data_IF_552922489071
#
_entry.id   IF_552922489071
#
_cell.length_a   1.000
_cell.length_b   1.000
_cell.length_c   1.000
_cell.angle_alpha   90.00
_cell.angle_beta   90.00
_cell.angle_gamma   90.00
#
_symmetry.space_group_name_H-M   'P 1'
#
loop_
_entity.id
_entity.type
_entity.pdbx_description
1 polymer ?
#
# COMPACT_ATOMS: atom_id res chain seq x y z
N UNK A 1 -0.94 -0.48 14.59
CA UNK A 1 -0.58 -1.32 14.36
C UNK A 1 0.42 -1.84 14.13
N UNK A 2 1.43 -2.72 14.48
CA UNK A 2 2.86 -2.73 14.38
C UNK A 2 3.16 -3.40 12.73
N UNK A 3 1.87 -4.10 12.84
CA UNK A 3 1.70 -5.08 11.23
C UNK A 3 0.48 -5.59 11.54
N UNK A 4 0.11 -6.23 9.74
CA UNK A 4 -1.37 -6.87 9.16
C UNK A 4 -1.98 -7.75 10.41
N UNK A 5 -0.93 -8.41 11.17
CA UNK A 5 -1.38 -9.94 12.10
C UNK A 5 -1.50 -9.31 13.50
N UNK A 6 -1.72 -7.85 13.72
CA UNK A 6 -1.60 -7.27 15.59
C UNK A 6 -3.35 -7.41 15.13
N UNK A 7 -3.73 -7.51 16.57
CA UNK A 7 -5.12 -7.16 16.68
C UNK A 7 -5.85 -6.09 16.95
N UNK A 8 -6.79 -5.82 15.89
CA UNK A 8 -7.45 -4.34 16.14
C UNK A 8 -7.83 -3.96 17.03
N UNK A 9 -7.01 -2.89 18.02
CA UNK A 9 -7.28 -2.33 18.99
C UNK A 9 -9.02 -2.17 19.89
N UNK A 10 -8.78 -2.97 20.81
CA UNK A 10 -10.62 -2.46 21.22
C UNK A 10 -11.31 -0.90 21.79
N UNK A 11 -12.00 -1.17 21.44
CA UNK A 11 -12.96 0.40 21.50
C UNK A 11 -12.49 0.86 19.80
N UNK A 12 -11.66 0.60 19.08
CA UNK A 12 -11.47 1.38 17.80
C UNK A 12 -12.87 1.46 17.19
N UNK A 13 -13.37 2.65 16.84
CA UNK A 13 -14.62 3.27 16.26
C UNK A 13 -14.04 3.43 14.84
N UNK A 14 -14.44 2.96 13.43
CA UNK A 14 -13.94 3.07 12.38
C UNK A 14 -15.07 4.05 11.79
N UNK A 15 -14.43 4.74 10.86
CA UNK A 15 -15.48 6.10 10.19
C UNK A 15 -16.46 5.25 9.30
N UNK A 16 -16.37 4.26 8.61
CA UNK A 16 -17.99 3.69 8.38
C UNK A 16 -19.00 3.53 9.81
N UNK A 17 -18.77 3.71 10.73
CA UNK A 17 -19.67 3.86 11.46
C UNK A 17 -20.14 4.83 12.02
N UNK A 18 -19.81 6.07 11.69
CA UNK A 18 -20.22 7.46 11.21
C UNK A 18 -21.14 7.53 10.10
N UNK A 19 -21.18 7.16 9.24
CA UNK A 19 -21.35 6.94 8.03
C UNK A 19 -23.10 6.20 8.25
N UNK A 20 -22.44 4.84 8.53
CA UNK A 20 -23.67 4.08 9.20
C UNK A 20 -24.76 4.59 9.89
N UNK A 21 -24.57 5.23 11.34
CA UNK A 21 -25.13 6.08 11.92
C UNK A 21 -25.98 7.45 11.35
N UNK A 22 -25.47 7.82 10.68
CA UNK A 22 -25.98 9.11 9.43
C UNK A 22 -27.29 8.75 8.56
N UNK A 23 -27.17 7.26 8.44
CA UNK A 23 -28.28 6.83 7.96
C UNK A 23 -27.89 5.88 6.60
N UNK A 24 -26.31 5.76 6.09
CA UNK A 24 -25.98 5.52 5.06
C UNK A 24 -26.25 4.17 4.89
N UNK A 25 -26.10 3.50 3.69
CA UNK A 25 -26.22 2.22 3.82
C UNK A 25 -24.62 2.05 3.28
N UNK A 26 -24.38 1.19 4.14
CA UNK A 26 -22.69 0.66 4.15
C UNK A 26 -22.16 -0.84 3.54
N UNK A 27 -21.29 -0.96 2.61
CA UNK A 27 -21.05 -2.20 2.07
C UNK A 27 -19.55 -1.90 2.36
N UNK A 28 -18.74 -3.11 2.26
CA UNK A 28 -17.63 -3.37 2.57
C UNK A 28 -16.88 -5.01 1.23
N UNK A 29 -16.32 -4.85 0.56
CA UNK A 29 -16.39 -5.84 -0.67
C UNK A 29 -14.90 -5.84 -1.10
N UNK A 30 -13.78 -7.04 -0.79
CA UNK A 30 -12.96 -7.20 -1.04
C UNK A 30 -12.06 -7.77 0.08
N UNK A 31 -10.59 -6.89 0.23
CA UNK A 31 -9.44 -8.00 0.76
C UNK A 31 -9.39 -6.72 2.01
N UNK A 32 -9.65 -7.47 3.05
CA UNK A 32 -9.38 -6.73 4.53
C UNK A 32 -7.90 -6.63 5.33
N UNK A 33 -7.73 -8.08 5.72
CA UNK A 33 -6.44 -8.17 5.36
C UNK A 33 -5.58 -7.46 6.69
N UNK A 34 -6.40 -7.29 7.79
CA UNK A 34 -5.69 -7.11 9.22
C UNK A 34 -6.54 -7.47 10.14
N UNK A 35 -5.76 -7.77 11.47
CA UNK A 35 -6.04 -8.56 12.40
C UNK A 35 -5.37 -10.13 12.32
N UNK A 36 -4.30 -10.33 10.82
CA UNK A 36 -4.20 -11.71 10.60
C UNK A 36 -5.12 -11.95 9.49
N UNK A 37 -5.59 -13.61 9.65
CA UNK A 37 -6.23 -13.89 8.84
C UNK A 37 -8.09 -14.01 8.86
N UNK A 38 -8.58 -12.84 9.21
CA UNK A 38 -10.18 -13.00 9.54
C UNK A 38 -10.38 -12.18 8.42
N UNK A 39 -12.10 -12.54 8.24
CA UNK A 39 -12.58 -12.16 6.99
C UNK A 39 -13.99 -12.01 7.52
N UNK A 40 -14.23 -11.79 9.01
CA UNK A 40 -15.68 -11.84 9.33
C UNK A 40 -16.04 -9.94 9.44
N UNK A 41 -17.07 -9.49 9.12
CA UNK A 41 -17.73 -8.60 9.13
C UNK A 41 -17.14 -7.83 10.23
N UNK A 42 -17.02 -6.63 9.77
CA UNK A 42 -16.41 -5.60 10.97
C UNK A 42 -17.60 -4.39 10.97
N UNK A 43 -17.28 -3.65 12.49
CA UNK A 43 -18.93 -2.41 12.25
C UNK A 43 -18.51 -1.35 11.58
N UNK A 44 -19.93 -1.17 11.46
CA UNK A 44 -19.72 0.34 10.81
C UNK A 44 -20.53 -0.14 9.21
N UNK A 45 -20.64 -1.58 9.07
CA UNK A 45 -21.04 -2.30 7.38
C UNK A 45 -22.57 -3.29 7.30
N UNK A 46 -23.18 -2.63 6.60
CA UNK A 46 -24.44 -3.56 6.51
C UNK A 46 -24.50 -4.84 5.60
N UNK A 47 -23.57 -4.78 4.57
CA UNK A 47 -23.28 -5.76 3.77
C UNK A 47 -21.57 -5.90 3.33
N UNK A 48 -20.96 -7.17 3.71
CA UNK A 48 -19.72 -7.63 3.74
C UNK A 48 -19.60 -8.95 2.79
N UNK A 49 -18.53 -8.94 2.52
CA UNK A 49 -18.08 -9.58 1.59
C UNK A 49 -16.29 -9.76 1.55
N UNK A 50 -16.00 -10.94 2.01
CA UNK A 50 -14.46 -10.30 2.48
C UNK A 50 -13.80 -12.18 2.39
N UNK A 51 -12.29 -12.25 2.18
CA UNK A 51 -11.92 -13.05 2.69
C UNK A 51 -10.79 -13.37 3.01
N UNK A 52 -10.18 -14.38 3.55
CA UNK A 52 -9.28 -14.84 4.50
C UNK A 52 -7.63 -14.58 4.09
N UNK A 53 -7.05 -14.00 4.71
CA UNK A 53 -5.57 -13.29 4.40
C UNK A 53 -4.97 -12.60 2.77
N UNK A 54 -4.54 -13.20 2.22
CA UNK A 54 -4.07 -12.53 0.93
C UNK A 54 -4.79 -13.06 -0.13
N UNK A 55 -5.92 -14.34 -0.06
CA UNK A 55 -6.96 -14.47 -1.32
C UNK A 55 -6.06 -15.20 -2.37
N UNK A 56 -6.29 -15.73 -3.47
CA UNK A 56 -6.41 -16.29 -4.75
C UNK A 56 -6.66 -15.55 -5.71
N UNK A 57 -6.05 -15.57 -6.99
CA UNK A 57 -6.44 -14.71 -8.28
C UNK A 57 -7.47 -15.68 -8.92
N UNK A 58 -7.61 -17.53 -9.23
CA UNK A 58 -8.60 -17.73 -9.74
C UNK A 58 -9.10 -19.23 -8.57
N UNK A 59 -9.88 -19.46 -8.61
CA UNK A 59 -10.40 -20.41 -7.49
C UNK A 59 -9.77 -21.56 -7.28
N UNK A 60 -8.91 -22.04 -8.77
CA UNK A 60 -8.29 -23.26 -8.71
C UNK A 60 -6.90 -22.87 -8.13
N UNK A 61 -6.41 -21.75 -8.10
CA UNK A 61 -5.02 -21.22 -7.40
C UNK A 61 -4.20 -21.43 -8.61
N UNK A 62 -4.26 -21.46 -9.76
CA UNK A 62 -3.73 -21.64 -10.67
C UNK A 62 -2.86 -20.09 -10.82
N UNK A 63 -1.70 -19.81 -11.26
CA UNK A 63 -0.65 -18.68 -11.70
C UNK A 63 -0.09 -18.25 -10.20
N UNK A 64 -0.26 -18.85 -9.26
CA UNK A 64 0.20 -18.65 -7.30
C UNK A 64 1.71 -19.34 -8.29
N UNK A 65 2.62 -18.84 -7.13
CA UNK A 65 3.64 -19.38 -6.60
C UNK A 65 4.00 -19.94 -5.76
N UNK A 66 3.16 -20.12 -4.61
CA UNK A 66 3.18 -20.47 -3.54
C UNK A 66 1.83 -21.63 -3.92
N UNK A 67 2.60 -23.00 -3.22
CA UNK A 67 1.47 -24.23 -3.13
C UNK A 67 0.75 -23.95 -2.16
N UNK A 68 -0.96 -23.44 -2.71
CA UNK A 68 -1.92 -22.82 -1.61
C UNK A 68 -2.51 -24.46 -0.86
N UNK A 69 -2.42 -24.61 0.22
CA UNK A 69 -2.91 -26.33 0.47
C UNK A 69 -4.57 -25.78 0.00
N UNK A 70 -5.16 -27.08 -0.59
CA UNK A 70 -6.39 -26.66 -1.04
C UNK A 70 -7.63 -26.28 -0.17
N UNK A 71 -7.11 -26.78 1.33
CA UNK A 71 -8.19 -26.36 2.00
C UNK A 71 -7.65 -25.17 2.76
N UNK A 72 -6.59 -24.17 2.04
CA UNK A 72 -6.60 -23.16 3.28
C UNK A 72 -6.85 -21.79 2.41
N UNK A 73 -7.93 -21.56 1.13
CA UNK A 73 -8.63 -21.07 1.08
C UNK A 73 -10.13 -21.43 0.79
N UNK A 74 -10.91 -21.25 1.34
CA UNK A 74 -12.35 -21.54 1.56
C UNK A 74 -13.49 -20.64 0.61
N UNK A 75 -12.62 -19.50 0.36
CA UNK A 75 -13.87 -18.54 -0.85
C UNK A 75 -14.40 -17.56 -0.09
N UNK A 76 -15.14 -17.02 -0.47
CA UNK A 76 -15.57 -15.42 0.03
C UNK A 76 -16.56 -15.93 1.96
N UNK A 77 -16.61 -14.68 2.62
CA UNK A 77 -17.71 -14.74 3.78
C UNK A 77 -18.56 -14.01 2.96
N UNK A 78 -19.71 -13.92 2.28
CA UNK A 78 -20.68 -12.95 2.79
C UNK A 78 -21.60 -13.08 3.38
N UNK A 79 -21.86 -11.52 4.06
CA UNK A 79 -22.81 -11.84 5.13
C UNK A 79 -22.51 -13.08 5.94
N UNK A 80 -21.61 -13.75 6.79
CA UNK A 80 -21.04 -15.06 7.91
C UNK A 80 -21.73 -16.02 7.22
N UNK A 81 -21.99 -16.05 5.61
CA UNK A 81 -21.90 -17.03 5.16
C UNK A 81 -20.62 -17.26 4.00
N UNK A 82 -20.35 -18.94 4.05
CA UNK A 82 -19.05 -19.38 3.06
C UNK A 82 -19.49 -19.21 2.17
N UNK A 83 -19.00 -18.78 1.08
CA UNK A 83 -19.27 -19.14 -0.31
C UNK A 83 -18.63 -19.54 -1.41
N UNK A 84 -18.15 -20.73 -2.16
CA UNK A 84 -16.51 -20.66 -2.47
C UNK A 84 -16.73 -19.53 -3.93
N UNK A 85 -15.15 -19.64 -4.06
CA UNK A 85 -14.97 -18.70 -5.45
C UNK A 85 -14.83 -19.62 -6.67
N UNK A 86 -15.12 -18.80 -7.55
CA UNK A 86 -15.78 -19.72 -9.09
C UNK A 86 -14.88 -19.49 -10.05
N UNK A 87 -14.35 -18.25 -10.47
CA UNK A 87 -13.79 -17.67 -11.18
C UNK A 87 -12.16 -16.88 -11.06
N UNK A 88 -12.01 -15.66 -11.37
CA UNK A 88 -11.25 -14.43 -11.35
C UNK A 88 -11.92 -13.51 -9.75
N UNK A 89 -10.87 -13.49 -8.91
CA UNK A 89 -11.43 -12.61 -7.93
C UNK A 89 -11.77 -11.69 -7.98
N UNK A 90 -11.01 -10.32 -8.87
CA UNK A 90 -11.16 -9.16 -9.24
C UNK A 90 -12.87 -8.93 -9.68
N UNK A 91 -13.36 -10.09 -10.81
CA UNK A 91 -14.41 -9.75 -11.37
C UNK A 91 -15.99 -10.15 -10.40
N UNK A 92 -15.45 -11.49 -9.41
CA UNK A 92 -16.26 -11.77 -8.55
C UNK A 92 -16.60 -10.58 -6.96
N UNK A 93 -15.56 -9.83 -7.37
CA UNK A 93 -15.75 -9.40 -6.39
C UNK A 93 -16.43 -7.96 -6.81
N UNK A 94 -16.05 -7.71 -7.81
CA UNK A 94 -17.06 -6.65 -8.63
C UNK A 94 -18.53 -6.77 -8.47
N UNK A 95 -18.52 -7.91 -9.02
CA UNK A 95 -20.11 -8.69 -8.94
C UNK A 95 -20.93 -8.30 -7.90
N UNK A 96 -20.17 -8.64 -6.60
CA UNK A 96 -20.72 -8.41 -5.51
C UNK A 96 -20.88 -7.23 -5.57
N UNK A 97 -19.85 -6.21 -6.01
CA UNK A 97 -20.54 -4.73 -5.43
C UNK A 97 -21.63 -4.35 -6.45
N UNK A 98 -21.86 -4.75 -7.67
CA UNK A 98 -22.71 -4.07 -8.69
C UNK A 98 -24.29 -4.86 -8.08
N UNK A 99 -23.93 -6.31 -7.75
CA UNK A 99 -25.46 -6.81 -7.39
C UNK A 99 -25.62 -6.25 -5.64
N UNK A 100 -25.03 -5.61 -4.90
CA UNK A 100 -25.08 -4.90 -4.00
C UNK A 100 -26.09 -3.38 -4.08
N UNK A 101 -25.19 -2.60 -5.08
CA UNK A 101 -25.71 -1.74 -5.55
C UNK A 101 -27.03 -1.64 -6.42
N UNK A 102 -27.56 -2.47 -6.89
CA UNK A 102 -28.97 -2.76 -7.71
C UNK A 102 -29.66 -3.02 -6.99
N UNK A 103 -29.50 -3.50 -5.75
CA UNK A 103 -30.41 -4.22 -4.90
C UNK A 103 -30.33 -3.93 -2.99
N UNK A 104 -29.86 -2.55 -2.87
CA UNK A 104 -29.70 -1.73 -1.66
C UNK A 104 -31.21 -0.40 -2.14
N UNK A 105 -31.50 -0.41 -0.64
CA UNK A 105 -32.43 0.87 -0.62
C UNK A 105 -32.21 2.06 -1.70
N UNK A 106 -32.90 2.19 -2.56
CA UNK A 106 -32.78 3.91 -3.49
C UNK A 106 -32.58 4.97 -2.72
N UNK A 107 -33.31 5.12 -1.87
CA UNK A 107 -33.87 5.77 -0.91
C UNK A 107 -32.65 6.77 0.07
N UNK A 108 -31.89 5.56 0.62
CA UNK A 108 -30.57 6.06 1.64
C UNK A 108 -29.15 6.30 0.57
N UNK A 109 -28.59 7.11 1.00
CA UNK A 109 -27.46 7.76 0.24
C UNK A 109 -26.37 6.44 0.55
N UNK A 110 -25.02 6.08 -0.20
CA UNK A 110 -24.42 4.52 0.52
C UNK A 110 -23.09 5.16 0.27
N UNK A 111 -22.71 4.18 0.90
CA UNK A 111 -20.75 3.76 0.95
C UNK A 111 -20.81 3.17 0.94
N UNK A 112 -19.79 2.31 -0.79
CA UNK A 112 -19.32 1.51 -0.59
C UNK A 112 -17.55 1.26 -0.66
N UNK A 113 -16.85 0.35 0.05
CA UNK A 113 -15.47 0.24 -0.26
C UNK A 113 -15.30 -1.38 -0.99
N UNK A 114 -15.01 -0.51 -2.08
CA UNK A 114 -14.63 -1.61 -2.96
C UNK A 114 -13.31 -2.22 -3.14
N UNK A 115 -12.44 -2.99 -2.48
CA UNK A 115 -10.87 -3.48 -2.10
C UNK A 115 -10.55 -4.71 -2.76
N UNK A 116 -9.95 -4.49 -3.94
CA UNK A 116 -9.75 -5.50 -4.61
C UNK A 116 -8.31 -6.21 -4.12
N UNK A 117 -8.13 -7.40 -4.94
CA UNK A 117 -6.89 -8.40 -4.29
C UNK A 117 -5.47 -7.55 -5.54
N UNK A 118 -6.18 -7.03 -6.88
CA UNK A 118 -5.62 -6.61 -7.58
C UNK A 118 -4.95 -5.13 -6.84
N UNK A 119 -3.84 -5.16 -7.33
CA UNK A 119 -2.76 -5.90 -7.97
C UNK A 119 -1.64 -5.81 -7.33
N UNK A 120 -2.27 -6.99 -5.88
CA UNK A 120 -1.18 -7.51 -5.24
C UNK A 120 -0.16 -8.99 -5.56
N UNK A 121 1.23 -8.91 -5.64
CA UNK A 121 2.05 -10.17 -6.55
C UNK A 121 1.48 -11.54 -5.81
N UNK A 122 1.06 -12.67 -6.47
CA UNK A 122 1.84 -12.63 -7.58
C UNK A 122 1.98 -12.02 -8.97
N UNK A 123 0.85 -11.38 -9.30
CA UNK A 123 0.66 -10.43 -10.40
C UNK A 123 -0.26 -11.33 -11.51
N UNK A 124 -1.16 -11.92 -11.64
CA UNK A 124 -1.56 -13.19 -12.39
C UNK A 124 -2.76 -12.14 -12.93
N UNK A 125 -2.84 -11.99 -14.18
CA UNK A 125 -3.69 -11.55 -15.37
C UNK A 125 -5.17 -12.20 -15.24
N UNK A 126 -6.25 -11.90 -15.70
CA UNK A 126 -7.56 -12.41 -16.21
C UNK A 126 -7.07 -12.63 -17.42
N UNK A 127 -7.41 -13.99 -17.91
CA UNK A 127 -7.09 -14.63 -19.05
C UNK A 127 -6.99 -13.84 -20.37
N UNK A 128 -8.07 -13.21 -20.26
CA UNK A 128 -8.19 -12.22 -21.65
C UNK A 128 -7.51 -10.90 -21.51
N UNK A 129 -6.70 -10.67 -20.78
CA UNK A 129 -5.26 -9.63 -20.52
C UNK A 129 -4.25 -10.48 -20.71
N UNK A 130 -4.36 -11.65 -20.77
CA UNK A 130 -2.22 -12.34 -20.24
C UNK A 130 -2.03 -12.51 -22.07
N UNK A 131 -0.79 -11.63 -22.14
CA UNK A 131 0.13 -11.32 -22.77
C UNK A 131 -0.36 -10.02 -23.66
N UNK A 132 -1.26 -9.18 -23.22
CA UNK A 132 -1.28 -8.13 -23.99
C UNK A 132 -0.43 -6.99 -23.50
N UNK A 133 0.38 -6.98 -23.08
CA UNK A 133 1.86 -6.41 -23.03
C UNK A 133 3.04 -7.08 -23.37
N UNK A 134 3.37 -7.99 -23.93
CA UNK A 134 4.53 -8.85 -24.41
C UNK A 134 5.54 -8.53 -25.15
N UNK A 135 5.41 -7.78 -25.78
CA UNK A 135 6.38 -6.60 -26.80
C UNK A 135 6.65 -5.86 -25.98
N UNK A 136 5.95 -5.42 -24.92
CA UNK A 136 6.70 -4.20 -24.12
C UNK A 136 8.09 -4.34 -23.17
N UNK A 137 8.94 -3.08 -22.96
CA UNK A 137 9.77 -3.13 -22.42
C UNK A 137 9.60 -2.34 -20.86
N UNK A 138 9.91 -2.84 -19.90
CA UNK A 138 9.70 -1.72 -18.73
C UNK A 138 11.08 -0.91 -18.87
N UNK A 139 10.77 0.51 -18.57
CA UNK A 139 11.60 1.72 -18.73
C UNK A 139 12.44 1.27 -17.17
N UNK A 140 13.92 0.84 -17.47
CA UNK A 140 14.22 0.81 -16.02
C UNK A 140 14.40 2.44 -15.28
N UNK A 141 14.04 2.02 -14.07
CA UNK A 141 14.47 3.14 -12.98
C UNK A 141 15.49 3.71 -13.48
N UNK A 142 15.91 5.35 -13.09
CA UNK A 142 17.67 5.77 -12.73
C UNK A 142 17.75 5.50 -11.79
N UNK A 143 17.23 4.47 -10.62
CA UNK A 143 17.82 4.45 -9.48
C UNK A 143 18.13 3.25 -9.22
N UNK A 144 17.40 2.27 -10.51
CA UNK A 144 18.23 0.39 -11.02
C UNK A 144 19.42 0.20 -10.59
N UNK A 145 19.69 -0.24 -9.25
CA UNK A 145 21.24 -0.58 -9.11
C UNK A 145 21.74 -2.22 -9.51
N UNK A 146 23.06 -1.70 -10.83
CA UNK A 146 24.20 -2.94 -10.52
C UNK A 146 25.15 -2.37 -10.62
N UNK A 147 24.93 -0.93 -10.28
CA UNK A 147 26.61 -0.09 -9.87
C UNK A 147 26.72 0.58 -8.34
N UNK A 148 27.84 0.63 -8.00
CA UNK A 148 28.29 0.95 -6.43
C UNK A 148 28.05 2.59 -6.35
N UNK A 149 28.10 3.07 -7.86
CA UNK A 149 27.61 4.61 -7.64
C UNK A 149 26.06 4.84 -7.42
N UNK A 150 25.56 4.19 -7.33
CA UNK A 150 23.96 4.30 -6.91
C UNK A 150 23.85 4.02 -5.82
N UNK A 151 24.92 3.18 -4.63
CA UNK A 151 24.73 3.21 -3.15
C UNK A 151 25.71 4.55 -2.62
N UNK A 152 25.94 5.23 -3.34
CA UNK A 152 27.00 6.13 -2.56
C UNK A 152 26.18 7.24 -1.60
N UNK A 153 26.66 7.14 -0.58
CA UNK A 153 25.64 7.73 0.60
C UNK A 153 24.63 7.36 1.27
N UNK A 154 24.25 6.03 0.46
CA UNK A 154 23.14 5.26 0.70
C UNK A 154 23.44 4.67 2.09
N UNK A 155 22.04 4.25 2.66
CA UNK A 155 22.20 3.24 4.37
C UNK A 155 22.37 1.72 3.80
N UNK A 156 23.61 0.57 4.04
CA UNK A 156 23.77 -0.19 3.71
C UNK A 156 22.86 -1.27 4.40
N UNK A 157 21.58 -0.96 4.52
CA UNK A 157 20.95 -2.00 4.99
C UNK A 157 20.52 -2.18 3.32
N UNK A 158 20.28 -1.32 2.78
CA UNK A 158 19.62 -1.45 1.40
C UNK A 158 20.60 -2.48 0.24
N UNK A 159 21.98 -3.05 0.57
CA UNK A 159 22.45 -3.77 0.19
C UNK A 159 22.39 -5.10 0.32
N UNK A 160 22.10 -5.14 1.72
CA UNK A 160 21.95 -6.42 2.87
C UNK A 160 20.03 -7.06 2.34
N UNK A 161 19.52 -5.68 2.03
CA UNK A 161 17.92 -6.39 2.06
C UNK A 161 17.63 -6.82 0.09
N UNK A 162 18.80 -6.43 -0.39
CA UNK A 162 18.80 -6.85 -2.20
C UNK A 162 19.33 -8.40 -2.09
N UNK A 163 20.22 -8.95 -0.90
CA UNK A 163 19.97 -10.76 -1.13
C UNK A 163 19.22 -11.09 -0.13
N UNK A 164 17.80 -10.67 0.31
CA UNK A 164 17.26 -10.91 1.08
C UNK A 164 15.82 -11.41 0.33
N UNK A 165 14.87 -12.39 1.08
CA UNK A 165 13.57 -12.58 0.28
C UNK A 165 13.04 -11.58 0.52
N UNK A 166 11.90 -10.77 0.19
CA UNK A 166 11.20 -9.44 0.32
C UNK A 166 9.71 -9.94 0.01
N UNK A 167 9.26 -9.50 1.52
CA UNK A 167 7.55 -9.66 1.19
C UNK A 167 6.75 -11.03 0.64
N UNK A 168 6.69 -11.11 -0.77
CA UNK A 168 5.80 -11.77 -1.14
C UNK A 168 6.38 -13.35 -2.15
N UNK A 169 7.66 -13.88 -1.51
CA UNK A 169 8.48 -14.60 -2.44
C UNK A 169 9.07 -15.16 -3.36
N UNK A 170 9.75 -13.79 -3.77
CA UNK A 170 10.92 -13.47 -4.23
C UNK A 170 12.21 -12.84 -3.71
N UNK A 171 12.85 -13.12 -4.35
CA UNK A 171 14.37 -12.66 -4.27
C UNK A 171 14.78 -12.09 -5.52
N UNK A 172 15.35 -10.67 -5.42
CA UNK A 172 16.03 -9.94 -6.17
C UNK A 172 16.96 -10.40 -6.93
N UNK A 173 17.65 -11.82 -6.47
CA UNK A 173 18.94 -11.81 -7.01
C UNK A 173 18.43 -13.09 -7.61
N UNK A 174 17.65 -13.57 -7.63
CA UNK A 174 17.47 -15.26 -8.23
C UNK A 174 17.67 -15.57 -9.75
N UNK A 175 18.54 -15.77 -10.28
CA UNK A 175 19.17 -16.05 -11.45
C UNK A 175 18.10 -15.89 -12.58
N UNK A 176 16.71 -16.66 -12.68
CA UNK A 176 15.67 -16.51 -13.64
C UNK A 176 14.94 -15.41 -13.09
N UNK A 177 14.93 -14.60 -12.71
CA UNK A 177 14.21 -13.56 -12.29
C UNK A 177 14.41 -12.62 -13.01
N UNK A 178 12.92 -12.12 -14.45
CA UNK A 178 12.72 -11.44 -15.18
C UNK A 178 11.83 -10.64 -14.67
N UNK A 179 12.89 -9.32 -14.29
CA UNK A 179 12.11 -7.70 -13.56
C UNK A 179 10.71 -7.68 -14.59
N UNK A 180 11.21 -7.59 -16.50
CA UNK A 180 10.59 -7.08 -17.58
C UNK A 180 8.50 -7.98 -17.18
N UNK A 181 9.40 -9.03 -17.24
CA UNK A 181 8.08 -10.16 -17.49
C UNK A 181 7.14 -9.97 -16.54
N UNK A 182 7.88 -9.60 -14.67
CA UNK A 182 7.01 -9.82 -13.47
C UNK A 182 6.36 -8.08 -13.21
N UNK A 183 6.81 -7.13 -14.45
CA UNK A 183 6.27 -5.87 -14.49
C UNK A 183 5.21 -6.03 -15.08
N UNK A 184 5.63 -6.67 -16.55
CA UNK A 184 4.15 -6.82 -17.45
C UNK A 184 2.95 -7.65 -17.04
N UNK A 185 3.48 -8.63 -16.02
CA UNK A 185 2.16 -9.00 -15.26
C UNK A 185 1.53 -8.56 -14.52
N UNK A 186 2.40 -7.28 -13.48
CA UNK A 186 1.36 -6.02 -13.08
C UNK A 186 0.36 -5.72 -13.90
N UNK A 187 1.05 -5.29 -15.04
CA UNK A 187 0.09 -4.07 -16.18
C UNK A 187 -0.76 -4.76 -16.24
N UNK A 188 -0.82 -6.14 -16.73
CA UNK A 188 -1.83 -6.70 -17.40
C UNK A 188 -2.82 -7.64 -16.36
N UNK A 189 -2.35 -7.23 -15.31
CA UNK A 189 -3.26 -7.52 -13.93
C UNK A 189 -4.30 -6.30 -13.85
N UNK A 190 -3.66 -5.02 -13.72
CA UNK A 190 -4.03 -3.90 -13.67
C UNK A 190 -5.35 -3.84 -14.40
N UNK A 191 -5.03 -3.88 -16.09
CA UNK A 191 -5.79 -4.16 -16.76
C UNK A 191 -7.49 -5.03 -16.51
N UNK A 192 -7.56 -5.53 -15.61
CA UNK A 192 -8.72 -6.15 -15.10
C UNK A 192 -9.46 -5.36 -13.71
N UNK A 193 -8.84 -4.34 -13.07
CA UNK A 193 -9.40 -3.59 -12.37
C UNK A 193 -10.06 -2.53 -12.74
N UNK A 194 -9.13 -2.04 -14.30
CA UNK A 194 -9.97 -0.85 -14.57
C UNK A 194 -10.68 -1.29 -15.71
N UNK A 195 -11.25 -2.08 -16.14
CA UNK A 195 -12.30 -3.02 -17.17
C UNK A 195 -13.38 -3.00 -15.65
N UNK A 196 -12.99 -3.87 -14.88
CA UNK A 196 -14.35 -3.79 -13.74
C UNK A 196 -14.56 -2.32 -12.96
N UNK A 197 -13.90 -1.15 -12.85
CA UNK A 197 -14.45 -0.30 -12.43
C UNK A 197 -15.00 0.56 -13.59
N UNK A 198 -15.31 0.45 -14.90
CA UNK A 198 -15.30 0.79 -15.94
C UNK A 198 -17.16 0.08 -15.60
N UNK A 199 -17.12 -1.34 -15.65
CA UNK A 199 -18.54 -1.56 -15.16
C UNK A 199 -19.31 -0.67 -13.66
N UNK A 200 -18.55 -0.50 -13.12
CA UNK A 200 -19.12 0.17 -11.66
C UNK A 200 -19.75 1.68 -12.56
N UNK A 201 -18.56 2.59 -12.87
CA UNK A 201 -19.14 3.99 -13.80
C UNK A 201 -20.14 3.43 -14.67
N UNK A 202 -20.22 2.37 -15.27
CA UNK A 202 -21.44 2.38 -16.24
C UNK A 202 -22.81 1.71 -15.64
N UNK A 203 -22.95 1.26 -14.09
CA UNK A 203 -24.10 0.94 -13.24
C UNK A 203 -24.53 2.08 -13.11
N UNK A 204 -23.39 3.06 -12.35
CA UNK A 204 -24.11 4.54 -11.60
C UNK A 204 -24.29 5.35 -12.79
N UNK A 205 -23.49 5.34 -13.95
CA UNK A 205 -24.21 6.48 -14.71
C UNK A 205 -25.64 5.67 -15.48
N UNK A 206 -26.13 4.38 -15.66
CA UNK A 206 -27.46 4.11 -15.77
C UNK A 206 -28.36 4.09 -14.61
N UNK A 207 -28.11 4.64 -13.31
CA UNK A 207 -29.06 5.12 -12.41
C UNK A 207 -28.92 6.34 -12.14
N UNK A 208 -28.27 7.42 -12.77
CA UNK A 208 -28.09 8.52 -12.74
C UNK A 208 -27.23 9.20 -11.23
N UNK A 209 -26.98 8.35 -10.59
CA UNK A 209 -26.19 8.41 -10.21
C UNK A 209 -24.46 8.92 -9.81
N UNK A 210 -24.13 8.44 -10.73
CA UNK A 210 -22.57 9.40 -11.37
C UNK A 210 -22.51 10.52 -10.92
N UNK A 211 -23.17 11.83 -11.31
CA UNK A 211 -22.57 12.93 -10.69
C UNK A 211 -22.55 13.20 -9.62
N UNK A 212 -23.65 12.57 -8.66
CA UNK A 212 -23.42 12.88 -7.53
C UNK A 212 -22.72 12.21 -6.55
N UNK A 213 -22.02 11.17 -6.88
CA UNK A 213 -21.69 9.55 -6.54
C UNK A 213 -19.73 10.71 -6.30
N UNK A 214 -19.36 10.55 -4.83
CA UNK A 214 -17.81 10.53 -5.05
C UNK A 214 -17.25 9.44 -5.24
N UNK A 215 -16.55 9.39 -6.30
CA UNK A 215 -15.73 8.32 -6.17
C UNK A 215 -14.34 8.30 -5.96
N UNK A 216 -13.69 7.60 -5.43
CA UNK A 216 -12.56 7.83 -4.93
C UNK A 216 -11.46 6.52 -5.51
N UNK A 217 -10.40 6.23 -6.27
CA UNK A 217 -9.87 5.73 -6.72
C UNK A 217 -8.12 5.78 -6.19
N UNK A 218 -7.79 4.88 -5.00
CA UNK A 218 -6.55 4.87 -4.73
C UNK A 218 -5.62 3.48 -4.15
N UNK A 219 -4.24 2.98 -3.97
CA UNK A 219 -3.42 2.08 -3.86
C UNK A 219 -3.22 2.15 -2.50
N UNK A 220 -3.45 1.15 -1.64
CA UNK A 220 -2.91 1.15 -0.40
C UNK A 220 -1.43 1.30 -0.26
N UNK A 221 -0.79 1.25 -0.64
CA UNK A 221 0.76 1.49 -1.03
C UNK A 221 1.37 1.19 -2.32
N UNK A 222 2.37 2.07 -2.53
CA UNK A 222 3.00 1.69 -3.92
C UNK A 222 4.24 0.43 -4.02
N UNK A 223 4.85 0.10 -5.03
CA UNK A 223 6.06 -0.77 -5.51
C UNK A 223 6.89 -0.36 -6.23
N UNK A 224 7.61 -0.98 -5.21
CA UNK A 224 9.24 -0.44 -6.22
C UNK A 224 9.43 -2.17 -7.59
N UNK A 225 10.03 -1.55 -8.63
CA UNK A 225 10.27 -2.26 -9.66
C UNK A 225 11.32 -1.94 -9.71
N UNK A 226 12.43 -2.23 -9.29
CA UNK A 226 13.83 -1.45 -9.17
C UNK A 226 14.41 -0.42 -9.00
N UNK A 227 13.86 0.67 -7.97
CA UNK A 227 13.97 1.48 -7.51
C UNK A 227 14.81 0.82 -6.52
N UNK A 228 15.71 2.08 -6.33
CA UNK A 228 17.00 1.93 -5.40
C UNK A 228 17.48 0.47 -5.37
N UNK A 229 17.27 -0.61 -6.31
CA UNK A 229 17.62 -2.06 -6.71
C UNK A 229 17.04 -2.57 -5.82
N UNK A 230 15.56 -2.46 -5.55
CA UNK A 230 14.46 -3.06 -4.85
C UNK A 230 13.48 -3.57 -5.14
N UNK A 231 12.80 -4.70 -5.05
CA UNK A 231 11.58 -4.99 -5.56
C UNK A 231 11.15 -5.11 -4.05
N UNK A 232 10.33 -4.21 -3.68
CA UNK A 232 9.60 -3.99 -2.24
C UNK A 232 8.34 -2.62 -2.12
N UNK A 233 7.77 -2.62 -0.73
CA UNK A 233 6.88 -2.03 -0.69
C UNK A 233 6.98 -1.90 1.02
N UNK A 234 8.28 -1.51 1.27
CA UNK A 234 8.45 -1.58 2.94
C UNK A 234 9.67 -0.26 3.41
N UNK A 235 9.71 0.94 2.79
CA UNK A 235 10.61 1.48 2.25
C UNK A 235 9.83 2.83 2.44
N UNK A 236 10.59 4.10 2.82
CA UNK A 236 10.79 5.34 2.67
C UNK A 236 10.48 6.14 1.38
N UNK A 237 10.55 5.39 0.31
CA UNK A 237 11.22 5.76 -0.77
C UNK A 237 9.87 6.49 -1.86
N UNK A 238 9.96 7.32 -2.57
CA UNK A 238 8.55 7.43 -3.28
C UNK A 238 7.65 6.64 -3.93
N UNK A 239 8.14 5.16 -4.63
CA UNK A 239 7.68 4.31 -5.19
C UNK A 239 7.51 3.53 -4.28
N UNK A 240 7.71 3.62 -3.26
CA UNK A 240 6.94 2.38 -2.05
C UNK A 240 6.05 3.25 -1.28
N UNK A 241 5.62 4.69 -1.16
CA UNK A 241 4.95 5.30 0.10
C UNK A 241 4.12 6.46 -1.04
N UNK A 242 4.36 6.87 -1.76
CA UNK A 242 3.18 7.18 -3.34
C UNK A 242 2.42 6.50 -4.13
N UNK A 243 1.13 6.62 -3.53
CA UNK A 243 -0.15 5.76 -4.40
C UNK A 243 -0.69 6.88 -5.53
N UNK A 244 -0.88 6.20 -6.20
CA UNK A 244 -1.91 6.67 -7.37
C UNK A 244 -3.48 7.40 -6.45
N UNK A 245 -3.90 9.21 -6.89
CA UNK A 245 -4.71 9.30 -6.14
C UNK A 245 -6.20 9.88 -6.84
N UNK A 246 -6.52 9.50 -7.30
CA UNK A 246 -8.46 10.15 -7.94
C UNK A 246 -9.86 10.41 -7.54
N UNK A 247 -10.23 11.65 -7.83
CA UNK A 247 -11.46 11.91 -7.26
C UNK A 247 -12.35 11.82 -8.05
N UNK A 248 -13.54 11.66 -8.46
CA UNK A 248 -14.67 12.06 -9.50
C UNK A 248 -15.84 12.49 -8.76
N UNK A 249 -15.80 13.79 -8.80
CA UNK A 249 -17.90 13.83 -7.88
C UNK A 249 -18.02 15.11 -9.34
N UNK A 250 -18.47 15.16 -10.49
CA UNK A 250 -18.40 15.87 -11.25
C UNK A 250 -19.61 17.83 -10.87
N UNK A 251 -20.43 16.91 -9.84
CA UNK A 251 -21.45 18.39 -8.90
C UNK A 251 -20.59 19.05 -8.64
N UNK A 252 -19.28 18.78 -7.56
CA UNK A 252 -18.86 19.30 -6.78
C UNK A 252 -16.99 19.98 -7.28
N UNK A 253 -16.83 18.61 -7.74
CA UNK A 253 -15.07 18.82 -7.89
C UNK A 253 -15.28 18.78 -9.70
N UNK A 254 -14.14 20.21 -9.80
CA UNK A 254 -13.98 20.63 -11.71
C UNK A 254 -12.90 19.58 -12.15
N UNK A 255 -13.33 19.01 -13.30
CA UNK A 255 -12.52 18.03 -13.80
C UNK A 255 -11.27 18.53 -14.53
N UNK A 256 -10.24 17.82 -13.96
CA UNK A 256 -8.54 18.37 -14.24
C UNK A 256 -7.94 18.99 -13.77
N UNK A 257 -8.43 18.88 -12.30
CA UNK A 257 -8.06 19.67 -11.36
C UNK A 257 -6.51 19.14 -10.25
N UNK A 258 -5.89 19.82 -10.35
CA UNK A 258 -4.96 18.96 -9.27
C UNK A 258 -4.18 19.65 -8.17
N UNK A 259 -4.97 18.64 -7.09
CA UNK A 259 -4.29 19.50 -5.49
C UNK A 259 -2.98 18.86 -5.35
N UNK A 260 -2.08 19.90 -5.36
CA UNK A 260 -0.74 19.97 -4.96
C UNK A 260 -0.06 19.45 -3.61
N UNK A 261 -0.85 19.58 -2.63
CA UNK A 261 -0.33 19.47 -1.21
C UNK A 261 -0.23 17.97 -0.88
N UNK A 262 0.35 17.92 0.07
CA UNK A 262 0.77 16.43 0.65
C UNK A 262 -0.49 15.99 1.48
N UNK A 263 -1.15 15.31 0.60
CA UNK A 263 -2.34 14.46 1.30
C UNK A 263 -1.82 13.12 1.60
N UNK A 264 -2.45 12.21 2.70
CA UNK A 264 -1.77 10.66 3.36
C UNK A 264 -3.03 9.83 3.28
N UNK A 265 -3.34 8.66 3.70
CA UNK A 265 -4.39 7.56 3.53
C UNK A 265 -4.82 8.41 4.90
N UNK A 266 -4.49 8.53 6.09
CA UNK A 266 -4.76 8.64 7.05
C UNK A 266 -6.14 9.94 6.90
N UNK A 267 -6.15 10.79 5.83
CA UNK A 267 -6.58 11.88 5.59
C UNK A 267 -8.48 11.34 5.11
N UNK A 268 -8.51 10.53 4.48
CA UNK A 268 -8.99 10.13 3.49
C UNK A 268 -10.60 9.69 4.24
N UNK A 269 -10.25 9.49 5.77
CA UNK A 269 -11.79 9.16 6.71
C UNK A 269 -12.26 9.94 6.77
N UNK A 270 -11.60 11.16 7.24
CA UNK A 270 -12.00 12.29 7.77
C UNK A 270 -12.61 12.96 6.53
N UNK A 271 -11.94 12.90 4.67
CA UNK A 271 -12.40 13.68 3.84
C UNK A 271 -14.03 12.98 3.25
N UNK A 272 -13.93 12.03 3.39
CA UNK A 272 -15.23 11.20 3.50
C UNK A 272 -16.22 11.43 4.02
N UNK A 273 -15.69 11.57 5.45
CA UNK A 273 -17.19 12.32 6.53
C UNK A 273 -17.38 14.00 6.53
N UNK A 274 -16.86 14.52 6.05
CA UNK A 274 -17.07 15.86 5.27
C UNK A 274 -17.67 15.68 4.23
N UNK A 275 -17.23 15.33 3.44
CA UNK A 275 -18.19 14.75 1.63
C UNK A 275 -19.80 14.66 2.42
N UNK A 276 -19.97 13.71 3.13
CA UNK A 276 -21.35 13.13 3.81
C UNK A 276 -21.74 14.40 4.79
N UNK A 277 -21.27 15.74 4.59
CA UNK A 277 -21.88 16.76 6.03
C UNK A 277 -21.71 16.12 7.35
N UNK A 278 -20.28 15.25 7.91
CA UNK A 278 -20.19 14.76 8.88
C UNK A 278 -19.31 15.82 9.63
N UNK A 279 -18.93 15.93 10.66
CA UNK A 279 -17.60 16.10 11.77
C UNK A 279 -16.51 15.10 11.96
N UNK A 280 -15.28 15.68 11.09
CA UNK A 280 -14.39 14.62 11.62
C UNK A 280 -14.01 13.97 13.01
N UNK A 281 -14.12 12.80 13.76
CA UNK A 281 -13.91 12.58 15.24
C UNK A 281 -12.63 13.11 15.54
N UNK A 282 -12.57 13.03 16.58
CA UNK A 282 -11.18 13.77 17.68
C UNK A 282 -10.34 12.50 17.47
N UNK A 283 -10.34 11.28 17.36
CA UNK A 283 -9.50 10.31 17.34
C UNK A 283 -8.66 10.28 16.32
N UNK A 284 -9.39 10.91 14.92
CA UNK A 284 -8.58 10.60 13.79
C UNK A 284 -7.36 11.54 13.46
N UNK A 285 -5.93 11.28 13.58
CA UNK A 285 -4.80 11.82 13.15
C UNK A 285 -4.68 12.69 11.74
N UNK A 286 -5.75 12.09 10.61
CA UNK A 286 -5.90 12.76 9.53
C UNK A 286 -6.65 13.76 9.57
N UNK A 287 -6.30 14.72 8.39
CA UNK A 287 -7.58 16.23 8.03
C UNK A 287 -7.90 15.99 7.02
N UNK A 288 -9.41 16.54 6.68
CA UNK A 288 -10.11 16.53 5.79
C UNK A 288 -9.34 17.14 4.41
N UNK A 289 -8.95 17.22 3.43
CA UNK A 289 -9.23 17.56 2.17
C UNK A 289 -10.35 17.99 1.15
N UNK A 290 -11.24 17.77 1.72
CA UNK A 290 -12.76 18.22 0.69
C UNK A 290 -12.61 19.18 0.21
N UNK A 291 -12.37 20.86 0.97
CA UNK A 291 -11.95 21.82 0.90
C UNK A 291 -11.12 22.35 -0.85
N UNK A 292 -9.86 21.71 0.46
CA UNK A 292 -8.97 21.80 -1.46
C UNK A 292 -9.15 20.55 -2.50
N UNK A 293 -10.13 19.39 -2.75
CA UNK A 293 -10.76 18.86 -3.47
C UNK A 293 -11.50 19.81 -4.37
N UNK A 294 -12.22 20.46 -3.69
CA UNK A 294 -13.65 21.58 -4.36
C UNK A 294 -12.62 22.78 -5.14
N UNK A 295 -11.37 23.02 -4.76
CA UNK A 295 -10.81 24.01 -5.48
C UNK A 295 -10.63 25.34 -4.17
N UNK A 296 -10.65 25.21 -2.85
CA UNK A 296 -10.66 26.15 -1.96
C UNK A 296 -9.52 26.19 -1.76
N UNK A 297 -8.68 27.38 -1.44
CA UNK A 297 -7.08 27.28 -0.64
C UNK A 297 -7.48 27.45 0.90
N UNK A 298 -6.99 26.32 1.61
CA UNK A 298 -7.16 26.14 2.81
C UNK A 298 -5.76 25.99 3.76
N UNK A 299 -5.56 26.55 4.88
CA UNK A 299 -4.09 26.11 5.71
C UNK A 299 -3.60 24.71 5.44
N UNK A 300 -3.13 24.44 5.70
CA UNK A 300 -2.12 22.46 5.15
C UNK A 300 -1.11 22.34 5.73
N UNK A 301 -1.19 21.39 6.52
CA UNK A 301 0.17 20.98 6.92
C UNK A 301 1.67 21.32 5.85
N UNK A 302 2.82 20.97 6.43
CA UNK A 302 3.52 21.20 5.97
C UNK A 302 4.10 19.96 5.34
N UNK A 303 4.16 19.07 6.59
CA UNK A 303 4.75 17.63 6.85
C UNK A 303 3.84 16.27 7.03
N UNK A 304 3.43 15.46 6.48
CA UNK A 304 3.57 14.12 7.29
C UNK A 304 4.59 13.37 7.26
N UNK A 305 4.25 12.53 8.68
CA UNK A 305 5.18 11.39 9.22
C UNK A 305 4.49 9.93 8.53
N UNK A 306 5.55 9.23 8.00
CA UNK A 306 5.52 8.31 7.64
C UNK A 306 6.18 6.59 8.62
N UNK A 307 5.73 5.55 9.09
CA UNK A 307 6.63 5.08 10.17
C UNK A 307 6.14 3.70 9.15
N UNK A 308 7.55 2.81 9.56
CA UNK A 308 7.34 1.78 9.56
C UNK A 308 8.43 0.55 10.22
N UNK A 309 7.58 -0.41 11.02
CA UNK A 309 7.99 -1.05 12.25
C UNK A 309 8.56 -2.41 11.89
N UNK A 310 9.51 -2.55 12.30
CA UNK A 310 10.27 -3.78 11.86
C UNK A 310 9.70 -5.05 12.55
N UNK A 311 9.45 -6.00 11.12
CA UNK A 311 9.08 -7.05 11.08
C UNK A 311 9.65 -8.33 11.43
N UNK A 312 9.29 -9.54 12.08
CA UNK A 312 10.44 -10.38 12.16
C UNK A 312 10.46 -11.09 10.79
N UNK A 313 9.36 -11.34 10.26
CA UNK A 313 9.22 -11.68 8.88
C UNK A 313 10.04 -11.36 8.07
N UNK A 314 10.80 -9.59 7.84
CA UNK A 314 11.20 -9.04 7.09
C UNK A 314 13.08 -8.28 7.92
N UNK A 315 13.50 -9.19 8.47
CA UNK A 315 14.46 -8.54 9.57
C UNK A 315 15.88 -7.93 8.86
N UNK A 316 15.42 -7.79 7.61
CA UNK A 316 16.49 -6.77 6.57
C UNK A 316 16.02 -5.06 6.53
N UNK A 317 14.69 -5.25 7.11
CA UNK A 317 14.11 -4.13 6.55
C UNK A 317 14.31 -3.35 8.13
N UNK A 318 14.53 -2.50 8.28
CA UNK A 318 14.97 -1.64 9.45
C UNK A 318 13.82 -0.93 9.98
N UNK A 319 13.12 -0.46 11.29
CA UNK A 319 12.05 0.53 11.88
C UNK A 319 12.57 1.32 10.66
N UNK A 320 11.76 2.03 10.49
CA UNK A 320 11.82 3.82 9.93
C UNK A 320 10.81 4.78 10.23
N UNK A 321 11.37 5.56 10.40
CA UNK A 321 10.32 7.04 10.33
C UNK A 321 10.79 7.90 9.11
N UNK A 322 10.09 8.55 8.66
CA UNK A 322 10.30 9.48 7.96
C UNK A 322 9.39 10.87 7.62
N UNK A 323 10.00 11.96 8.07
CA UNK A 323 9.07 13.41 7.35
C UNK A 323 9.39 13.77 5.68
N UNK A 324 7.60 13.85 5.18
CA UNK A 324 7.59 14.12 4.03
C UNK A 324 6.95 15.69 3.30
N UNK A 325 7.42 16.41 3.64
CA UNK A 325 7.27 17.54 2.82
C UNK A 325 7.03 18.06 1.77
N UNK A 326 5.92 18.66 1.01
CA UNK A 326 6.31 19.34 -0.66
C UNK A 326 7.66 19.22 -1.24
N UNK A 327 8.27 19.50 -0.58
CA UNK A 327 10.04 20.02 -1.37
C UNK A 327 10.88 18.60 -0.55
N UNK A 328 11.37 18.86 0.61
CA UNK A 328 12.12 17.49 1.16
C UNK A 328 11.53 16.50 1.95
N UNK A 329 12.38 15.32 1.39
CA UNK A 329 11.94 14.46 2.50
C UNK A 329 13.26 13.92 3.58
N UNK A 330 12.80 13.51 4.51
CA UNK A 330 14.10 12.86 5.81
C UNK A 330 13.70 11.72 6.06
N UNK A 331 14.69 10.92 6.14
CA UNK A 331 14.29 9.10 6.40
C UNK A 331 15.05 9.22 7.67
N UNK A 332 14.90 8.35 8.49
CA UNK A 332 16.08 7.58 9.81
C UNK A 332 15.34 6.30 9.57
N UNK A 333 16.42 5.92 10.59
CA UNK A 333 16.54 4.14 10.70
C UNK A 333 16.40 4.17 12.04
N UNK A 334 16.06 3.37 12.55
CA UNK A 334 15.93 2.66 14.13
C UNK A 334 16.56 1.28 14.60
N UNK A 335 17.32 1.08 15.59
CA UNK A 335 18.14 -0.04 15.13
C UNK A 335 18.75 -0.71 14.83
N UNK A 336 19.09 0.18 14.00
CA UNK A 336 20.83 -0.08 12.98
C UNK A 336 21.71 1.40 13.32
N UNK A 337 22.90 1.17 13.25
CA UNK A 337 23.89 2.17 13.21
C UNK A 337 24.03 2.40 11.33
N UNK A 338 23.04 2.94 10.90
CA UNK A 338 23.20 3.66 9.29
C UNK A 338 22.80 4.61 8.96
N UNK A 339 23.19 4.85 8.13
CA UNK A 339 22.97 6.47 7.46
C UNK A 339 21.40 7.18 7.30
N UNK A 340 21.36 8.02 7.82
CA UNK A 340 20.02 8.74 7.49
C UNK A 340 20.12 9.18 5.94
N UNK A 341 18.72 9.53 5.61
CA UNK A 341 18.96 10.49 4.11
C UNK A 341 18.05 11.49 4.35
N UNK A 342 18.23 12.39 3.09
CA UNK A 342 18.11 13.31 2.84
C UNK A 342 17.86 13.89 1.49
N UNK A 343 16.89 14.32 0.68
CA UNK A 343 16.06 14.10 -0.46
C UNK A 343 15.70 15.16 -0.79
N UNK A 344 15.70 16.23 -1.62
CA UNK A 344 14.93 17.57 -2.55
C UNK A 344 14.02 16.38 -3.68
N UNK A 345 12.82 16.42 -2.88
CA UNK A 345 11.55 15.90 -4.30
C UNK A 345 11.55 16.53 -5.36
N UNK A 346 11.85 17.38 -4.98
CA UNK A 346 11.15 19.27 -6.14
C UNK A 346 12.48 18.83 -7.67
N UNK A 347 13.66 18.92 -7.01
CA UNK A 347 14.90 18.94 -7.71
C UNK A 347 15.33 17.30 -8.35
N UNK A 348 15.22 16.43 -7.20
CA UNK A 348 15.39 14.75 -7.57
C UNK A 348 14.51 14.05 -7.58
N UNK A 349 12.84 14.25 -7.84
CA UNK A 349 11.81 13.14 -7.81
C UNK A 349 11.81 12.00 -7.92
N UNK A 350 13.00 11.38 -8.08
CA UNK A 350 13.39 9.74 -8.62
C UNK A 350 13.99 9.29 -7.00
N UNK A 351 14.64 10.28 -5.81
CA UNK A 351 15.94 10.04 -5.05
C UNK A 351 16.76 9.51 -5.58
N UNK A 352 17.66 10.12 -6.20
CA UNK A 352 18.86 9.37 -7.10
C UNK A 352 20.13 9.88 -5.99
N UNK A 353 20.00 11.18 -5.27
CA UNK A 353 20.83 11.64 -4.90
C UNK A 353 20.34 12.19 -3.35
N UNK A 354 21.38 11.13 -2.38
CA UNK A 354 21.28 11.95 -0.75
C UNK A 354 22.13 12.35 -0.45
N UNK A 355 21.50 13.84 0.22
CA UNK A 355 21.68 14.90 0.46
C UNK A 355 22.63 15.12 1.72
N UNK A 356 22.40 14.34 2.62
CA UNK A 356 22.63 13.89 3.74
C UNK A 356 24.01 14.67 4.64
N UNK A 357 24.95 14.34 3.57
CA UNK A 357 26.31 14.77 3.87
C UNK A 357 26.71 16.05 3.72
N UNK A 358 25.58 16.81 2.36
CA UNK A 358 25.76 18.28 1.92
C UNK A 358 26.13 19.24 3.04
N UNK A 359 27.11 20.04 2.90
CA UNK A 359 26.93 21.13 4.17
C UNK A 359 25.66 21.99 4.20
N UNK A 360 25.45 22.24 3.14
CA UNK A 360 24.24 23.42 2.95
C UNK A 360 22.98 23.00 3.53
N UNK A 361 22.61 21.49 3.34
CA UNK A 361 21.95 21.20 3.91
C UNK A 361 22.03 20.49 5.19
N UNK A 362 22.84 21.09 6.30
CA UNK A 362 22.71 20.92 7.51
C UNK A 362 21.77 21.43 8.54
N UNK A 363 21.37 22.93 8.16
CA UNK A 363 20.15 23.37 8.79
C UNK A 363 18.87 22.83 8.34
N UNK A 364 18.49 22.54 7.27
CA UNK A 364 17.55 20.97 6.93
C UNK A 364 17.16 20.18 7.22
N UNK A 365 18.29 19.17 7.86
CA UNK A 365 18.75 17.83 8.16
C UNK A 365 18.20 18.24 9.84
N UNK A 366 18.63 18.90 10.70
CA UNK A 366 18.39 19.50 11.70
C UNK A 366 17.09 20.12 12.24
N UNK A 367 16.49 20.50 11.17
CA UNK A 367 14.88 20.96 11.06
C UNK A 367 14.41 20.35 10.98
N UNK A 368 14.26 18.81 10.39
CA UNK A 368 13.32 18.18 9.68
C UNK A 368 13.46 16.82 11.08
N UNK A 369 14.62 16.80 11.56
CA UNK A 369 14.80 15.73 12.13
C UNK A 369 14.25 16.60 13.58
N UNK A 370 14.21 17.76 14.23
CA UNK A 370 13.09 17.94 15.01
C UNK A 370 11.45 17.47 14.80
N UNK A 371 11.38 18.21 13.35
CA UNK A 371 9.96 17.69 13.19
C UNK A 371 9.62 16.57 13.07
N UNK A 372 10.59 15.84 13.07
CA UNK A 372 10.11 14.29 13.28
C UNK A 372 9.48 14.00 14.46
N UNK A 373 10.43 14.50 15.37
CA UNK A 373 10.38 13.59 16.62
C UNK A 373 9.05 14.83 17.36
N UNK A 374 8.38 15.39 17.36
CA UNK A 374 7.33 16.57 16.92
C UNK A 374 6.19 15.62 16.70
N UNK A 375 6.35 15.04 15.50
CA UNK A 375 5.39 14.31 15.00
C UNK A 375 5.12 13.16 15.32
N UNK A 376 6.26 12.66 15.96
CA UNK A 376 6.04 11.19 17.14
C UNK A 376 5.68 11.30 18.41
N UNK A 377 5.86 12.35 18.76
CA UNK A 377 5.19 13.33 20.19
C UNK A 377 3.86 13.24 19.95
N UNK A 378 3.47 13.83 18.88
CA UNK A 378 2.22 14.29 18.49
C UNK A 378 1.02 12.83 18.08
N UNK A 379 1.65 11.98 17.80
CA UNK A 379 1.03 10.44 17.15
C UNK A 379 1.48 9.32 18.42
N UNK A 380 2.01 10.11 19.73
CA UNK A 380 2.36 8.67 20.90
C UNK A 380 3.42 8.31 20.16
N UNK A 381 3.66 8.17 18.75
CA UNK A 381 4.95 7.18 18.47
C UNK A 381 6.26 7.61 19.09
N UNK A 382 6.66 8.17 20.13
CA UNK A 382 7.97 8.35 20.58
C UNK A 382 8.43 6.89 21.20
N UNK A 383 7.33 6.11 21.47
CA UNK A 383 7.77 3.99 22.09
C UNK A 383 8.08 3.58 20.82
N UNK A 384 8.87 2.85 20.35
CA UNK A 384 9.13 1.66 19.45
C UNK A 384 9.06 0.73 19.79
N UNK A 385 7.46 0.01 19.25
CA UNK A 385 6.67 -1.14 19.66
C UNK A 385 7.09 -2.18 19.31
N UNK A 386 7.47 -3.27 19.47
CA UNK A 386 8.29 -4.94 19.20
C UNK A 386 7.14 -5.06 19.05
N UNK A 387 6.34 -5.85 18.03
CA UNK A 387 5.70 -7.33 17.36
C UNK A 387 5.71 -8.30 18.54
N UNK A 388 4.56 -8.73 18.87
CA UNK A 388 4.69 -10.20 19.81
C UNK A 388 5.36 -11.07 18.94
N UNK A 389 6.23 -12.20 20.01
CA UNK A 389 6.87 -13.01 18.96
C UNK A 389 5.32 -14.20 18.56
N UNK A 390 5.79 -14.63 17.31
CA UNK A 390 5.12 -15.32 16.84
C UNK A 390 5.80 -16.83 16.52
N UNK A 391 6.39 -17.12 16.53
CA UNK A 391 7.92 -18.17 16.81
C UNK A 391 8.50 -18.12 16.32
N UNK A 392 9.37 -19.34 15.28
CA UNK A 392 10.71 -19.25 14.55
C UNK A 392 10.29 -18.57 13.35
N UNK A 393 11.27 -17.62 12.65
CA UNK A 393 11.20 -17.02 10.99
C UNK A 393 11.71 -18.23 10.58
N UNK A 394 10.86 -18.11 8.86
CA UNK A 394 11.40 -18.92 8.48
C UNK A 394 12.67 -18.27 7.46
N UNK A 395 13.93 -18.90 6.76
CA UNK A 395 15.10 -18.27 6.38
C UNK A 395 14.45 -17.15 5.40
N UNK A 396 14.98 -16.20 5.59
CA UNK A 396 14.48 -14.67 4.29
C UNK A 396 15.83 -14.85 3.16
N UNK A 397 16.95 -15.65 3.13
CA UNK A 397 17.82 -15.68 2.46
C UNK A 397 17.92 -16.96 1.66
N UNK A 398 17.41 -16.62 0.25
CA UNK A 398 17.55 -17.64 -0.92
C UNK A 398 18.80 -18.01 -0.91
N UNK A 399 18.09 -20.00 -1.07
CA UNK A 399 19.81 -20.77 -1.09
C UNK A 399 20.64 -20.32 -2.28
N UNK A 400 19.53 -19.85 -3.46
CA UNK A 400 20.89 -19.50 -5.05
C UNK A 400 21.37 -17.92 -4.58
N UNK A 401 21.23 -17.55 -3.13
CA UNK A 401 22.11 -15.64 -2.87
C UNK A 401 22.64 -15.62 -4.35
N UNK A 402 23.23 -14.19 -4.11
CA UNK A 402 24.45 -13.77 -4.15
C UNK A 402 25.74 -13.89 -3.69
N UNK A 403 26.74 -14.17 -3.74
CA UNK A 403 27.93 -14.54 -3.16
C UNK A 403 28.47 -13.05 -2.22
N UNK A 404 27.74 -11.98 -2.86
CA UNK A 404 28.00 -10.51 -1.89
C UNK A 404 27.34 -10.62 -0.83
N UNK A 405 26.15 -11.73 -0.43
CA UNK A 405 25.62 -11.96 0.60
C UNK A 405 25.98 -12.85 1.71
N UNK A 406 27.60 -13.40 1.19
CA UNK A 406 28.43 -14.36 2.15
C UNK A 406 28.60 -13.83 2.62
N UNK A 407 29.58 -14.48 4.06
CA UNK A 407 30.67 -13.93 4.81
C UNK A 407 32.03 -14.38 3.60
N UNK A 408 33.15 -13.86 3.91
CA UNK A 408 34.40 -14.51 2.93
C UNK A 408 34.60 -15.88 3.97
N UNK A 409 34.69 -16.43 3.03
CA UNK A 409 35.14 -18.21 3.12
C UNK A 409 36.22 -18.49 4.81
N UNK A 410 37.57 -17.27 4.80
CA UNK A 410 38.27 -17.15 5.73
C UNK A 410 37.63 -16.90 7.22
N UNK A 411 36.26 -16.44 7.63
CA UNK A 411 36.16 -16.34 8.46
C UNK A 411 35.19 -17.55 9.49
N UNK A 412 35.32 -18.63 8.27
CA UNK A 412 34.25 -20.04 8.36
C UNK A 412 35.48 -21.34 8.98
N UNK A 413 36.79 -20.71 9.04
CA UNK A 413 37.67 -22.27 9.29
C UNK A 413 37.58 -23.43 8.56
N UNK A 414 37.65 -22.93 7.74
CA UNK A 414 37.83 -24.08 6.28
C UNK A 414 38.84 -25.06 7.32
N UNK A 415 38.32 -26.04 8.28
CA UNK A 415 39.76 -27.07 8.45
C UNK A 415 40.10 -27.97 6.85
N UNK A 416 41.15 -27.43 6.31
CA UNK A 416 40.96 -28.53 5.48
C UNK A 416 41.34 -29.68 5.31
#
# INVERSE_FOLDING_TARGET
MVDNYNPLPKGLIFFPEYMQQAGYDTAFVGKWHMGGNIDHAQPGYNYWVSFKGQGTYWADGRGTSRKVPQNSYDGFNVNSKRVPQKGYITDELTDYALDWLRTRDGDRPFFLTLSHKAVHADFVPADRHKGRYKDRKLPLPKTFAKSGKNFRNKPRWLRDQRNSRHGVDFAYNLPDFDLNAYYIRYCETLLTVDENLGRVFDLLADRDLLKSTLVVYMGDNGFQFGEQGLIDKRTAYEASMRVPFLMHCPEVIRGGSVVKKVVANIDVGPTLLEAAGLSTPGQMDGRSFWQLAKGNDIPWRDYVLYEYFWERNYPHTPTTHAVRGERFKYIRYHGLWDTDELYDLQNDPHETTNLIFEPEHKDTVTKLNKRLFELLAESGGTSLRLAPDRGPTFPKRHPDRSEAADFPGQFYGTSE
#
